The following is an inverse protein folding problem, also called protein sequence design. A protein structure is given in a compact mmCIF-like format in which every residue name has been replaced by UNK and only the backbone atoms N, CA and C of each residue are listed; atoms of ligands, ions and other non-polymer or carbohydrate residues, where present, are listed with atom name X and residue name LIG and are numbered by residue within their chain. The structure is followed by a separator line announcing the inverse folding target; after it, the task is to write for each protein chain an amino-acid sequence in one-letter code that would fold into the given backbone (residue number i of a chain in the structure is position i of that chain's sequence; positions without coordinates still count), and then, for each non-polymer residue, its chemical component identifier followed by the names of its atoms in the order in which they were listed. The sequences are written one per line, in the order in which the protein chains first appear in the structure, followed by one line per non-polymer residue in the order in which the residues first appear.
data_IF_109949589038
#
_entry.id   IF_109949589038
#
_cell.length_a   1.000
_cell.length_b   1.000
_cell.length_c   1.000
_cell.angle_alpha   90.00
_cell.angle_beta   90.00
_cell.angle_gamma   90.00
#
_symmetry.space_group_name_H-M   'P 1'
#
loop_
_entity.id
_entity.type
_entity.pdbx_description
1 polymer ?
#
# COMPACT_ATOMS: atom_id res chain seq x y z
N UNK A 1 -16.57 7.69 3.07
CA UNK A 1 -15.62 8.72 2.49
C UNK A 1 -14.40 8.15 2.35
N UNK A 2 -14.13 8.51 1.01
CA UNK A 2 -12.47 8.06 0.33
C UNK A 2 -11.89 9.18 0.52
N UNK A 3 -10.56 8.69 1.94
CA UNK A 3 -9.35 10.40 1.45
C UNK A 3 -9.19 10.07 0.17
N UNK A 4 -9.60 10.68 -1.00
CA UNK A 4 -8.61 10.52 -2.14
C UNK A 4 -8.02 12.07 -2.28
N UNK A 5 -6.74 12.22 -2.05
CA UNK A 5 -5.76 13.38 -1.88
C UNK A 5 -6.00 13.53 -3.35
N UNK A 6 -6.00 15.17 -3.31
CA UNK A 6 -5.90 16.04 -4.58
C UNK A 6 -4.27 15.74 -5.12
N UNK A 7 -4.10 16.07 -6.91
CA UNK A 7 -2.96 15.97 -7.00
C UNK A 7 -1.87 16.80 -6.59
N UNK A 8 -2.31 18.33 -6.10
CA UNK A 8 -0.90 18.77 -5.24
C UNK A 8 -0.80 18.26 -4.38
N UNK A 9 -0.97 17.81 -3.56
CA UNK A 9 -1.21 17.37 -2.04
C UNK A 9 -0.19 16.43 -2.14
N UNK A 10 -0.60 15.35 -3.24
CA UNK A 10 0.34 13.91 -3.56
C UNK A 10 1.78 14.98 -4.06
N UNK A 11 1.71 15.56 -4.39
CA UNK A 11 3.20 16.20 -5.43
C UNK A 11 3.89 16.72 -3.90
N UNK A 12 3.74 17.56 -2.95
CA UNK A 12 4.58 17.85 -1.88
C UNK A 12 4.70 16.25 -1.20
N UNK A 13 3.84 15.56 -0.97
CA UNK A 13 4.31 14.29 0.05
C UNK A 13 5.48 13.43 0.01
N UNK A 14 6.46 13.28 1.05
CA UNK A 14 7.26 12.41 0.41
C UNK A 14 7.39 11.49 0.09
N UNK A 15 8.19 10.47 -0.68
CA UNK A 15 8.40 9.44 -1.09
C UNK A 15 7.96 8.40 0.09
N UNK A 16 8.04 8.74 1.30
CA UNK A 16 8.18 7.75 2.17
C UNK A 16 6.44 7.61 2.70
N UNK A 17 5.66 8.32 1.82
CA UNK A 17 4.33 8.41 2.09
C UNK A 17 3.51 7.08 1.12
N UNK A 18 4.21 6.92 0.29
CA UNK A 18 4.20 5.52 -0.53
C UNK A 18 4.36 3.95 -0.68
N UNK A 19 3.84 3.51 -0.72
CA UNK A 19 4.25 1.88 -0.41
C UNK A 19 5.50 1.49 -1.68
N UNK A 20 4.80 2.03 -3.13
CA UNK A 20 5.64 2.51 -4.22
C UNK A 20 6.28 3.71 -4.54
N UNK A 21 7.30 3.72 -3.73
CA UNK A 21 7.61 5.46 -4.18
C UNK A 21 7.84 6.01 -5.10
N UNK A 22 8.85 5.01 -6.27
CA UNK A 22 9.25 5.60 -7.48
C UNK A 22 8.25 5.10 -8.74
N UNK A 23 7.17 4.30 -8.32
CA UNK A 23 5.69 4.73 -8.91
C UNK A 23 4.84 5.42 -8.38
N UNK A 24 5.24 6.32 -7.03
CA UNK A 24 3.91 7.09 -6.42
C UNK A 24 2.51 6.93 -6.05
N UNK A 25 2.63 5.02 -6.03
CA UNK A 25 1.60 4.37 -5.97
C UNK A 25 1.11 3.85 -4.32
N UNK A 26 0.20 3.77 -4.26
CA UNK A 26 -0.62 3.44 -2.86
C UNK A 26 -0.25 4.15 -1.52
N UNK A 27 -0.45 5.67 -1.50
CA UNK A 27 -0.54 5.95 -0.34
C UNK A 27 -0.41 4.98 0.64
N UNK A 28 0.18 5.90 1.99
CA UNK A 28 -0.07 5.48 2.90
C UNK A 28 0.02 6.57 4.43
N UNK A 29 -0.86 7.51 3.55
CA UNK A 29 -1.06 8.60 4.95
C UNK A 29 -2.06 7.97 5.84
N UNK A 30 -2.87 7.41 6.14
CA UNK A 30 -4.28 7.02 7.11
C UNK A 30 -4.31 5.69 6.59
N UNK A 31 -5.38 5.14 7.49
CA UNK A 31 -6.09 3.95 7.62
C UNK A 31 -6.20 3.55 6.38
N UNK A 32 -7.52 4.51 5.59
CA UNK A 32 -8.16 3.97 4.42
C UNK A 32 -6.91 3.82 3.29
N UNK A 33 -5.94 4.52 3.20
CA UNK A 33 -4.83 4.64 2.22
C UNK A 33 -4.70 3.03 2.66
N UNK A 34 -4.46 2.71 3.92
CA UNK A 34 -3.48 1.65 4.37
C UNK A 34 -4.04 0.62 3.49
N UNK A 35 -5.53 0.53 4.17
CA UNK A 35 -6.10 -0.65 3.73
C UNK A 35 -6.53 -0.73 2.18
N UNK A 36 -6.34 0.38 1.04
CA UNK A 36 -6.42 0.42 -0.47
C UNK A 36 -4.86 -0.35 -0.20
N UNK A 37 -4.44 -0.13 0.07
CA UNK A 37 -2.73 -0.35 -0.39
C UNK A 37 -2.78 -2.07 -0.59
N UNK A 38 -2.90 -2.59 1.19
CA UNK A 38 -3.55 -3.72 0.95
C UNK A 38 -3.98 -4.77 0.24
N UNK A 39 -5.42 -4.13 -0.45
CA UNK A 39 -6.18 -4.43 -0.98
C UNK A 39 -6.01 -4.38 -2.75
N UNK A 40 -5.23 -3.85 -2.96
CA UNK A 40 -4.54 -3.45 -4.28
C UNK A 40 -3.33 -3.94 -4.59
N UNK A 41 -2.36 -3.98 -3.67
CA UNK A 41 -1.49 -4.55 -4.08
C UNK A 41 -0.70 -5.22 -5.14
N UNK A 42 -1.38 -6.41 -5.61
CA UNK A 42 -1.41 -7.18 -6.82
C UNK A 42 -1.31 -6.42 -8.22
N UNK A 43 -2.48 -5.25 -8.19
CA UNK A 43 -2.92 -4.57 -9.13
C UNK A 43 -1.64 -3.74 -9.68
N UNK A 44 -0.61 -3.07 -8.83
CA UNK A 44 0.93 -2.51 -9.40
C UNK A 44 1.73 -3.48 -10.06
N UNK A 45 1.33 -3.36 -11.32
CA UNK A 45 2.20 -4.65 -12.35
C UNK A 45 3.52 -4.35 -12.66
N UNK A 46 3.73 -2.87 -12.86
CA UNK A 46 4.92 -2.21 -12.89
C UNK A 46 6.14 -2.32 -11.95
N UNK A 47 6.05 -3.00 -10.67
CA UNK A 47 6.71 -2.90 -9.54
C UNK A 47 7.41 -4.50 -9.62
N UNK A 48 8.88 -4.70 -9.49
CA UNK A 48 9.53 -5.46 -9.02
C UNK A 48 8.98 -5.97 -8.00
N UNK A 49 9.76 -7.72 -7.97
CA UNK A 49 9.88 -7.95 -6.73
C UNK A 49 10.31 -7.54 -5.51
N UNK A 50 11.52 -6.68 -5.75
CA UNK A 50 12.24 -6.28 -4.60
C UNK A 50 11.63 -4.97 -4.11
N UNK A 51 10.96 -4.21 -5.43
CA UNK A 51 10.30 -3.55 -4.52
C UNK A 51 8.66 -4.24 -4.03
N UNK A 52 7.98 -4.60 -4.40
CA UNK A 52 6.48 -5.91 -3.76
C UNK A 52 7.32 -5.69 -1.99
N UNK A 53 8.68 -6.64 -1.88
CA UNK A 53 9.13 -6.98 -0.57
C UNK A 53 9.72 -5.26 0.28
N UNK A 54 9.74 -4.45 -1.04
CA UNK A 54 9.85 -3.05 0.27
C UNK A 54 8.57 -2.30 0.41
N UNK A 55 7.56 -2.56 -0.95
CA UNK A 55 6.54 -2.04 -0.20
C UNK A 55 5.79 -2.92 0.79
N UNK A 56 5.18 -3.93 0.89
CA UNK A 56 4.92 -4.71 1.45
C UNK A 56 5.67 -4.56 3.15
N UNK A 57 6.86 -4.21 3.32
CA UNK A 57 7.44 -3.56 4.91
C UNK A 57 7.19 -1.84 5.05
N UNK A 58 6.86 -0.91 4.06
CA UNK A 58 5.93 -0.18 4.35
C UNK A 58 4.65 0.26 4.67
N UNK A 59 4.00 -0.98 4.07
CA UNK A 59 2.26 -0.96 4.29
C UNK A 59 2.36 -1.76 5.95
N UNK A 60 2.99 -2.74 6.18
CA UNK A 60 3.12 -2.97 7.42
C UNK A 60 3.49 -2.27 8.63
N UNK A 61 4.09 -1.21 8.39
CA UNK A 61 5.02 -0.51 9.28
C UNK A 61 3.61 0.93 9.56
N UNK A 62 3.24 1.02 8.49
CA UNK A 62 1.75 1.99 8.08
C UNK A 62 0.91 1.49 8.97
N UNK A 63 0.71 0.23 8.90
CA UNK A 63 -0.77 -0.54 9.11
C UNK A 63 -0.53 -0.60 10.86
N UNK A 64 0.41 -1.04 11.18
CA UNK A 64 0.72 -0.66 12.52
C UNK A 64 0.62 0.85 13.19
N UNK A 65 1.08 2.06 12.44
CA UNK A 65 0.86 3.28 12.78
C UNK A 65 -0.72 3.62 13.20
N UNK A 66 -1.47 3.10 12.02
CA UNK A 66 -2.85 3.19 11.94
C UNK A 66 -3.89 2.28 12.58
N UNK A 67 -3.12 1.35 13.25
CA UNK A 67 -4.38 0.40 13.74
C UNK A 67 -4.99 -0.67 12.39
N UNK A 68 -4.44 -0.97 11.60
CA UNK A 68 -4.98 -1.63 10.83
C UNK A 68 -4.55 -2.75 10.47
N UNK A 69 -5.59 -3.98 11.22
CA UNK A 69 -4.77 -5.53 10.74
C UNK A 69 -4.54 -5.86 9.13
N UNK A 70 -3.41 -6.30 9.42
CA UNK A 70 -2.85 -7.21 8.30
C UNK A 70 -2.72 -8.76 9.12
N UNK A 71 -2.81 -9.94 8.64
CA UNK A 71 -2.40 -11.06 8.79
C UNK A 71 -1.50 -11.82 7.99
N UNK A 72 -1.32 -11.00 6.78
CA UNK A 72 -0.11 -11.27 5.50
C UNK A 72 1.06 -11.29 6.34
N UNK A 73 2.15 -12.42 6.25
CA UNK A 73 3.52 -12.58 6.39
C UNK A 73 4.51 -12.13 5.34
N UNK A 74 4.01 -12.31 4.03
CA UNK A 74 5.20 -12.26 3.56
C UNK A 74 4.08 -11.16 1.86
N UNK A 75 5.10 -10.63 0.70
CA UNK A 75 4.37 -9.55 0.16
C UNK A 75 3.10 -10.81 -0.89
N UNK A 76 3.27 -11.85 -0.81
CA UNK A 76 2.55 -12.66 -2.09
C UNK A 76 1.67 -13.05 -1.03
N UNK A 77 0.76 -12.97 0.04
CA UNK A 77 0.16 -13.11 0.63
C UNK A 77 -0.86 -12.00 0.49
N UNK A 78 -0.54 -10.51 -0.09
CA UNK A 78 -1.38 -9.74 -0.09
C UNK A 78 -1.68 -9.92 -1.85
N UNK A 79 -2.91 -9.19 -1.86
CA UNK A 79 -3.33 -9.44 -3.15
C UNK A 79 -4.04 -10.58 -3.83
N UNK A 80 -3.91 -11.80 -3.51
CA UNK A 80 -4.15 -12.67 -3.57
C UNK A 80 -5.91 -12.63 -4.00
N UNK A 81 -6.45 -12.37 -4.90
CA UNK A 81 -8.46 -13.12 -5.06
C UNK A 81 -8.71 -13.38 -4.00
N UNK A 82 -9.37 -13.52 -2.97
CA UNK A 82 -9.84 -14.09 -2.11
C UNK A 82 -10.56 -15.02 -3.26
N UNK A 83 -10.48 -16.42 -3.11
CA UNK A 83 -10.66 -17.71 -3.80
C UNK A 83 -11.69 -17.88 -2.92
N UNK A 84 -13.34 -17.00 -3.51
CA UNK A 84 -14.52 -17.70 -3.24
C UNK A 84 -14.70 -19.05 -4.00
N UNK A 85 -14.24 -20.33 -3.08
CA UNK A 85 -15.07 -21.27 -3.70
C UNK A 85 -16.67 -21.45 -3.27
#
# INVERSE_FOLDING_TARGET
MSHELDAAERNEMPDSAYAFPRLRKEPLSDASHVRNAISRFDQVKDASDAERREAFDRIRKAARKFDVEMTAERWQDLGKPSSKS
#
